data_IF_258602233825
#
_entry.id   IF_258602233825
#
_cell.length_a   1.000
_cell.length_b   1.000
_cell.length_c   1.000
_cell.angle_alpha   90.00
_cell.angle_beta   90.00
_cell.angle_gamma   90.00
#
_symmetry.space_group_name_H-M   'P 1'
#
loop_
_entity.id
_entity.type
_entity.pdbx_description
1 polymer ?
#
# COMPACT_ATOMS: atom_id res chain seq x y z
N UNK A 1 -8.41 10.71 0.31
CA UNK A 1 -7.29 11.20 1.04
C UNK A 1 -6.09 11.67 0.24
N UNK A 2 -5.29 12.67 -0.29
CA UNK A 2 -4.17 12.77 -0.99
C UNK A 2 -3.05 12.10 -0.53
N UNK A 3 -2.56 12.64 -1.76
CA UNK A 3 -0.97 12.00 -1.38
C UNK A 3 -0.19 12.10 -0.51
N UNK A 4 -0.02 14.00 -0.29
CA UNK A 4 0.59 14.30 0.96
C UNK A 4 0.19 13.93 1.81
N UNK A 5 -0.98 13.42 2.27
CA UNK A 5 -1.15 13.60 3.85
C UNK A 5 -1.25 11.98 3.84
N UNK A 6 -1.26 11.44 3.06
CA UNK A 6 -0.93 9.68 3.40
C UNK A 6 0.07 9.50 3.62
N UNK A 7 1.16 10.11 2.91
CA UNK A 7 2.71 10.31 3.04
C UNK A 7 2.88 10.74 4.33
N UNK A 8 2.59 12.10 4.51
CA UNK A 8 2.48 12.46 6.23
C UNK A 8 2.32 11.70 7.23
N UNK A 9 0.86 10.58 6.81
CA UNK A 9 0.30 10.10 8.48
C UNK A 9 0.93 8.60 7.91
N UNK A 10 1.54 7.59 7.37
CA UNK A 10 2.27 6.97 7.30
C UNK A 10 3.72 7.26 7.87
N UNK A 11 4.53 8.68 7.46
CA UNK A 11 5.40 8.90 8.14
C UNK A 11 5.39 9.55 9.76
N UNK A 12 4.30 9.82 9.54
CA UNK A 12 3.79 10.75 11.68
C UNK A 12 3.73 9.12 12.18
N UNK A 13 3.13 7.73 11.77
CA UNK A 13 3.20 6.18 12.48
C UNK A 13 4.19 5.44 12.19
N UNK A 14 5.41 5.95 11.75
CA UNK A 14 6.63 5.40 11.53
C UNK A 14 6.71 3.76 10.52
N UNK A 15 5.57 4.20 9.34
CA UNK A 15 4.99 2.67 8.71
C UNK A 15 6.10 2.91 7.19
N UNK A 16 6.88 3.05 7.46
CA UNK A 16 8.40 2.53 7.16
C UNK A 16 7.65 1.65 5.56
N UNK A 17 7.59 0.69 5.46
CA UNK A 17 7.26 -0.22 4.57
C UNK A 17 6.05 0.22 3.86
N UNK A 18 5.20 0.87 4.27
CA UNK A 18 4.16 1.23 3.69
C UNK A 18 4.59 2.30 2.40
N UNK A 19 5.61 3.24 3.24
CA UNK A 19 5.97 4.69 2.36
C UNK A 19 7.04 3.99 1.58
N UNK A 20 7.76 2.85 1.53
CA UNK A 20 8.51 2.22 0.67
C UNK A 20 7.87 1.41 -0.79
N UNK A 21 6.77 0.94 -0.35
CA UNK A 21 5.96 0.71 -1.38
C UNK A 21 5.27 1.84 -2.31
N UNK A 22 5.04 2.79 -1.63
CA UNK A 22 4.42 4.24 -2.19
C UNK A 22 5.52 4.64 -3.15
N UNK A 23 6.85 4.72 -2.64
CA UNK A 23 7.83 5.28 -3.48
C UNK A 23 8.39 4.04 -4.72
N UNK A 24 8.23 3.06 -4.50
CA UNK A 24 8.36 2.19 -5.86
C UNK A 24 7.74 2.20 -6.53
N UNK A 25 6.49 1.90 -6.30
CA UNK A 25 5.15 2.55 -6.97
C UNK A 25 5.19 3.85 -7.94
N UNK A 26 5.44 4.85 -6.96
CA UNK A 26 6.14 6.30 -8.16
C UNK A 26 6.89 6.40 -8.54
N UNK A 27 7.67 5.47 -8.68
CA UNK A 27 8.84 5.09 -9.48
C UNK A 27 8.43 4.44 -10.57
N UNK A 28 7.63 3.72 -10.32
CA UNK A 28 7.34 2.43 -12.07
C UNK A 28 8.25 1.22 -11.30
N UNK A 29 8.36 1.22 -10.46
CA UNK A 29 9.56 -0.18 -9.50
C UNK A 29 8.62 -1.31 -9.54
N UNK A 30 7.16 -1.18 -9.28
CA UNK A 30 6.64 -2.28 -8.77
C UNK A 30 5.04 -2.09 -9.77
N UNK A 31 5.02 -3.64 -10.22
CA UNK A 31 4.24 -3.87 -11.07
C UNK A 31 2.78 -4.40 -10.30
N UNK A 32 3.26 -5.31 -9.54
CA UNK A 32 2.13 -5.83 -8.72
C UNK A 32 2.26 -6.35 -7.09
N UNK A 33 1.46 -5.84 -6.40
CA UNK A 33 1.63 -6.20 -4.82
C UNK A 33 0.81 -7.16 -4.52
N UNK A 34 1.38 -8.55 -4.10
CA UNK A 34 0.70 -9.91 -3.22
C UNK A 34 0.77 -9.29 -1.87
N UNK A 35 -1.16 -9.52 -1.45
CA UNK A 35 -1.70 -9.33 -0.21
C UNK A 35 -2.46 -10.24 0.34
N UNK A 36 -2.00 -10.94 1.80
CA UNK A 36 -3.03 -11.74 2.22
C UNK A 36 -4.40 -10.65 2.39
N UNK A 37 -6.07 -11.39 1.82
CA UNK A 37 -6.97 -10.54 2.46
C UNK A 37 -7.41 -10.89 4.03
N UNK A 38 -6.94 -11.88 4.47
CA UNK A 38 -7.07 -11.93 6.08
C UNK A 38 -6.48 -10.72 6.62
N UNK A 39 -4.93 -10.37 6.14
CA UNK A 39 -4.42 -9.38 6.99
C UNK A 39 -4.25 -8.30 6.21
N UNK A 40 -4.80 -7.75 5.42
CA UNK A 40 -4.28 -6.64 4.68
C UNK A 40 -2.80 -5.52 4.47
N UNK A 41 -2.41 -5.00 4.32
CA UNK A 41 -1.26 -3.91 4.26
C UNK A 41 -1.20 -3.54 5.46
N UNK A 42 -1.91 -2.80 6.09
CA UNK A 42 -1.85 -1.95 7.66
C UNK A 42 -3.24 -2.37 8.32
N UNK A 43 -3.19 -2.54 9.45
CA UNK A 43 -3.84 -2.82 10.69
C UNK A 43 -4.78 -1.75 10.66
N UNK A 44 -4.45 -0.28 10.16
CA UNK A 44 -5.91 0.69 10.16
C UNK A 44 -6.10 0.59 8.64
N UNK A 45 -7.38 0.26 9.22
CA UNK A 45 -8.56 0.21 7.79
C UNK A 45 -8.36 1.08 6.92
N UNK A 46 -8.44 1.89 7.62
CA UNK A 46 -8.34 3.63 6.49
C UNK A 46 -7.37 3.85 5.97
N UNK A 47 -6.26 3.97 6.58
CA UNK A 47 -4.73 3.94 5.57
C UNK A 47 -4.14 2.64 4.99
N UNK A 48 -5.12 1.49 5.07
CA UNK A 48 -4.38 0.19 4.36
C UNK A 48 -5.16 0.56 2.62
N UNK A 49 -6.85 1.11 3.08
CA UNK A 49 -7.19 1.71 1.98
C UNK A 49 -6.83 2.89 1.31
N UNK A 50 -6.19 3.51 1.99
CA UNK A 50 -5.69 4.89 0.93
C UNK A 50 -4.11 4.26 0.35
N UNK A 51 -3.61 3.57 1.12
CA UNK A 51 -2.24 3.04 -0.03
C UNK A 51 -2.81 1.96 -0.88
N UNK A 52 -3.61 1.31 -0.59
CA UNK A 52 -4.03 0.27 -1.70
C UNK A 52 -4.85 0.65 -3.09
N UNK A 53 -5.76 2.13 -2.48
CA UNK A 53 -6.20 2.89 -3.99
C UNK A 53 -4.93 4.03 -4.54
N UNK A 54 -3.94 3.97 -3.64
CA UNK A 54 -3.16 4.77 -4.46
C UNK A 54 -2.09 4.26 -5.30
N UNK A 55 -1.91 2.74 -4.94
CA UNK A 55 -0.65 1.67 -5.67
C UNK A 55 -1.94 1.52 -7.04
N UNK A 56 -3.17 0.71 -6.64
CA UNK A 56 -3.87 0.95 -7.78
C UNK A 56 -3.79 1.92 -8.84
N UNK A 57 -3.80 3.18 -8.55
CA UNK A 57 -3.85 3.99 -9.49
C UNK A 57 -2.49 4.92 -10.09
N UNK A 58 -1.64 4.43 -9.79
CA UNK A 58 0.07 4.05 -10.56
C UNK A 58 0.16 2.61 -11.36
N UNK A 59 -0.90 1.94 -11.75
CA UNK A 59 -1.12 0.95 -12.37
C UNK A 59 -0.57 -0.47 -11.73
N UNK A 60 -0.24 -0.49 -10.26
CA UNK A 60 0.12 -1.87 -9.40
C UNK A 60 -1.24 -2.46 -9.19
N UNK A 61 -0.90 -3.49 -9.70
CA UNK A 61 -1.89 -5.05 -9.33
C UNK A 61 -1.92 -5.26 -8.46
N UNK A 62 -2.89 -5.45 -7.44
CA UNK A 62 -2.93 -5.71 -6.26
C UNK A 62 -3.36 -7.29 -6.38
N UNK A 63 -2.93 -7.60 -5.86
CA UNK A 63 -2.98 -9.82 -5.85
C UNK A 63 -3.46 -10.09 -5.04
N UNK A 64 -4.58 -11.18 -4.22
CA UNK A 64 -4.78 -11.54 -3.09
C UNK A 64 -4.60 -13.34 -2.89
N UNK A 65 -3.30 -13.35 -2.46
CA UNK A 65 -3.20 -14.73 -2.24
C UNK A 65 -4.08 -15.45 -1.72
N UNK A 66 -4.26 -16.53 -1.33
CA UNK A 66 -4.98 -17.63 -0.25
C UNK A 66 -3.61 -17.98 0.31
N UNK A 67 -3.61 -17.95 2.31
CA UNK A 67 -3.04 -18.64 3.01
C UNK A 67 -2.10 -19.86 3.08
N UNK A 68 -2.74 -20.65 1.55
CA UNK A 68 -2.74 -22.23 1.33
C UNK A 68 -1.02 -22.40 0.80
N UNK A 69 -0.22 -21.16 0.24
CA UNK A 69 1.08 -22.29 -0.46
C UNK A 69 2.29 -21.95 0.54
#
# INVERSE_FOLDING_TARGET
>A
MNKDELIKELESRGLDEALELIAEADRGEMDELELLPSLGLLEDQRLNDAVLQYLESQEVVIVYTDENE
#
